data_IF_611218956633
#
_entry.id   IF_611218956633
#
_cell.length_a   1.000
_cell.length_b   1.000
_cell.length_c   1.000
_cell.angle_alpha   90.00
_cell.angle_beta   90.00
_cell.angle_gamma   90.00
#
_symmetry.space_group_name_H-M   'P 1'
#
loop_
_entity.id
_entity.type
_entity.pdbx_description
1 polymer ?
#
# COMPACT_ATOMS: atom_id res chain seq x y z
N UNK A 1 29.49 17.41 6.20
CA UNK A 1 28.98 16.54 6.14
C UNK A 1 27.38 17.07 6.19
N UNK A 2 26.44 17.61 4.67
CA UNK A 2 25.41 17.76 4.88
C UNK A 2 24.13 16.90 4.90
N UNK A 3 23.47 17.22 6.03
CA UNK A 3 22.57 16.43 6.06
C UNK A 3 21.13 17.09 4.81
N UNK A 4 20.84 16.42 4.03
CA UNK A 4 19.95 16.77 3.05
C UNK A 4 18.63 16.50 4.21
N UNK A 5 18.20 17.07 4.19
CA UNK A 5 16.85 17.46 5.28
C UNK A 5 15.65 17.19 4.06
N UNK A 6 15.19 15.88 3.99
CA UNK A 6 14.30 15.81 3.02
C UNK A 6 12.72 16.22 3.59
N UNK A 7 11.94 16.99 2.92
CA UNK A 7 10.75 17.73 3.25
C UNK A 7 9.73 17.10 2.31
N UNK A 8 8.65 16.00 3.09
CA UNK A 8 7.42 16.21 2.31
C UNK A 8 6.16 16.82 2.66
N UNK A 9 5.45 16.81 1.53
CA UNK A 9 3.66 17.49 1.17
C UNK A 9 3.20 16.53 2.56
N UNK A 10 2.15 17.05 3.12
CA UNK A 10 1.09 15.85 3.74
C UNK A 10 0.26 16.31 2.93
N UNK A 11 -0.21 14.83 2.88
CA UNK A 11 -1.54 14.64 1.97
C UNK A 11 -2.81 14.89 2.45
N UNK A 12 -2.53 15.12 3.56
CA UNK A 12 -4.24 15.46 4.49
C UNK A 12 -4.42 17.14 4.42
N UNK A 13 -2.98 17.86 4.88
CA UNK A 13 -3.28 19.28 5.22
C UNK A 13 -2.59 20.50 4.33
N UNK A 14 -2.06 20.04 2.77
CA UNK A 14 -0.63 20.29 2.21
C UNK A 14 0.59 20.66 2.59
N UNK A 15 0.71 20.95 3.89
CA UNK A 15 2.02 21.25 4.67
C UNK A 15 3.22 20.73 4.13
N UNK A 16 4.48 21.48 4.48
CA UNK A 16 5.45 20.88 4.33
C UNK A 16 5.91 20.48 4.96
N UNK A 17 6.46 19.09 5.75
CA UNK A 17 6.89 18.94 7.05
C UNK A 17 8.05 18.14 6.64
N UNK A 18 9.20 17.84 7.73
CA UNK A 18 10.13 17.28 7.52
C UNK A 18 9.94 15.83 7.51
N UNK A 19 11.12 14.97 6.61
CA UNK A 19 10.86 13.30 6.51
C UNK A 19 10.94 12.98 8.07
N UNK A 20 11.35 13.30 8.76
CA UNK A 20 12.03 12.31 9.85
C UNK A 20 10.88 12.26 11.00
N UNK A 21 9.83 13.13 10.82
CA UNK A 21 8.43 13.25 11.21
C UNK A 21 7.66 12.36 11.37
N UNK A 22 6.81 11.76 12.52
CA UNK A 22 6.06 10.54 12.03
C UNK A 22 4.33 11.12 12.29
N UNK A 23 4.36 12.17 12.43
CA UNK A 23 3.17 12.31 12.71
C UNK A 23 3.49 14.17 12.01
N UNK A 24 2.38 14.55 11.10
CA UNK A 24 2.32 15.82 10.65
C UNK A 24 2.14 16.61 11.88
N UNK A 25 2.72 17.60 12.24
CA UNK A 25 2.97 18.91 13.05
C UNK A 25 1.51 19.79 12.81
N UNK A 26 1.21 20.18 11.79
CA UNK A 26 0.01 21.24 11.80
C UNK A 26 -1.34 20.21 11.62
N UNK A 27 -1.58 18.79 11.24
CA UNK A 27 -2.59 18.30 11.52
C UNK A 27 -2.78 17.10 12.11
N UNK A 28 -2.02 16.54 12.85
CA UNK A 28 -1.67 15.47 13.62
C UNK A 28 -1.50 14.55 12.55
N UNK A 29 -1.99 13.90 11.23
CA UNK A 29 -2.05 13.03 10.78
C UNK A 29 -0.68 11.90 10.31
N UNK A 30 -0.75 10.65 10.60
CA UNK A 30 0.48 10.21 10.39
C UNK A 30 0.97 9.81 9.55
N UNK A 31 2.47 10.54 8.77
CA UNK A 31 2.91 10.90 7.25
C UNK A 31 3.62 8.77 6.90
N UNK A 32 3.75 8.39 7.53
CA UNK A 32 4.22 7.19 7.51
C UNK A 32 2.63 6.27 7.56
N UNK A 33 2.32 6.45 6.31
CA UNK A 33 0.64 5.41 6.08
C UNK A 33 1.22 3.94 6.39
N UNK A 34 1.05 3.26 7.56
CA UNK A 34 1.10 2.05 7.79
C UNK A 34 -0.29 2.15 7.61
N UNK A 35 -0.92 1.67 6.09
CA UNK A 35 -2.10 1.06 5.53
C UNK A 35 -1.91 0.07 6.84
N UNK A 36 -2.21 0.03 8.12
CA UNK A 36 -2.15 -1.02 8.97
C UNK A 36 -2.11 -2.31 8.29
N UNK A 37 -0.74 -3.15 8.34
CA UNK A 37 -1.19 -4.68 8.22
C UNK A 37 -1.93 -5.46 8.17
N UNK A 38 -2.83 -5.17 9.33
CA UNK A 38 -4.00 -5.48 10.17
C UNK A 38 -4.96 -5.10 9.14
N UNK A 39 -5.89 -4.25 8.72
CA UNK A 39 -6.70 -3.86 7.79
C UNK A 39 -5.89 -4.25 6.52
N UNK A 40 -5.32 -4.38 5.63
CA UNK A 40 -4.57 -5.51 4.86
C UNK A 40 -5.32 -7.00 4.80
N UNK A 41 -4.84 -7.87 6.38
CA UNK A 41 -4.69 -8.43 6.70
C UNK A 41 -6.32 -9.67 6.75
N UNK A 42 -7.23 -8.15 7.59
CA UNK A 42 -8.74 -8.32 7.84
C UNK A 42 -9.50 -8.13 6.68
N UNK A 43 -9.51 -7.35 5.65
CA UNK A 43 -10.22 -7.75 4.48
C UNK A 43 -9.30 -8.67 3.66
N UNK A 44 -8.20 -9.24 3.56
CA UNK A 44 -7.79 -10.94 3.17
C UNK A 44 -8.43 -12.04 3.70
N UNK A 45 -9.00 -11.45 5.13
CA UNK A 45 -9.52 -12.88 6.03
C UNK A 45 -11.21 -12.78 5.72
N UNK A 46 -11.46 -11.86 5.75
CA UNK A 46 -12.50 -11.22 5.33
C UNK A 46 -12.93 -12.45 3.68
N UNK A 47 -12.30 -11.99 3.34
CA UNK A 47 -12.40 -12.16 1.22
C UNK A 47 -12.41 -13.99 1.43
N UNK A 48 -11.19 -14.01 1.69
CA UNK A 48 -10.92 -15.62 2.03
C UNK A 48 -12.05 -16.29 2.87
N UNK A 49 -12.77 -15.86 4.06
CA UNK A 49 -13.78 -16.79 4.15
C UNK A 49 -15.31 -16.64 3.44
N UNK A 50 -15.14 -15.87 2.95
CA UNK A 50 -16.53 -15.51 2.31
C UNK A 50 -16.25 -16.34 0.92
N UNK A 51 -15.06 -16.79 0.29
CA UNK A 51 -15.23 -17.55 -0.42
C UNK A 51 -15.38 -19.26 -0.16
N UNK A 52 -15.59 -19.45 0.92
CA UNK A 52 -15.97 -20.95 1.34
C UNK A 52 -17.24 -20.72 1.58
N UNK A 53 -18.06 -19.99 1.50
CA UNK A 53 -19.63 -20.06 1.78
C UNK A 53 -20.45 -20.17 0.50
N UNK A 54 -19.47 -19.46 -0.87
CA UNK A 54 -20.22 -19.06 -1.81
C UNK A 54 -19.42 -20.35 -3.05
N UNK A 55 -19.89 -21.56 -3.10
CA UNK A 55 -18.89 -21.81 -4.25
C UNK A 55 -19.55 -21.73 -5.90
N UNK A 56 -20.87 -21.57 -5.81
CA UNK A 56 -21.35 -20.88 -7.09
C UNK A 56 -20.43 -20.03 -7.95
N UNK A 57 -19.92 -18.74 -7.19
CA UNK A 57 -19.06 -17.70 -7.83
C UNK A 57 -17.88 -18.20 -7.82
N UNK A 58 -17.05 -19.17 -8.12
CA UNK A 58 -15.71 -19.82 -8.08
C UNK A 58 -14.87 -19.08 -8.96
N UNK A 59 -15.94 -18.98 -9.98
CA UNK A 59 -15.10 -18.32 -11.22
C UNK A 59 -14.92 -16.33 -11.07
N UNK A 60 -15.66 -16.01 -10.40
CA UNK A 60 -15.77 -14.63 -10.07
C UNK A 60 -14.54 -14.52 -9.09
N UNK A 61 -13.99 -15.06 -7.96
CA UNK A 61 -13.21 -14.96 -7.59
C UNK A 61 -11.63 -15.55 -8.24
N UNK A 62 -11.85 -16.52 -8.65
CA UNK A 62 -10.43 -16.85 -9.83
C UNK A 62 -10.28 -15.75 -10.51
N UNK A 63 -11.32 -15.21 -11.67
CA UNK A 63 -10.64 -14.06 -11.97
C UNK A 63 -10.58 -12.91 -10.85
N UNK A 64 -11.26 -12.19 -10.48
CA UNK A 64 -10.48 -11.58 -9.54
C UNK A 64 -9.23 -11.92 -8.50
N UNK A 65 -9.15 -12.75 -8.00
CA UNK A 65 -7.45 -13.68 -7.87
C UNK A 65 -6.40 -13.58 -9.09
N UNK A 66 -6.76 -13.75 -9.96
CA UNK A 66 -6.03 -13.61 -11.07
C UNK A 66 -5.45 -12.46 -11.57
N UNK A 67 -6.20 -11.51 -11.48
CA UNK A 67 -6.56 -10.31 -11.61
C UNK A 67 -5.96 -9.35 -10.66
N UNK A 68 -5.84 -9.32 -9.45
CA UNK A 68 -5.20 -8.96 -8.52
C UNK A 68 -3.23 -9.74 -8.46
N UNK A 69 -3.55 -11.25 -8.88
CA UNK A 69 -1.95 -11.71 -8.76
C UNK A 69 -1.32 -10.68 -10.41
N UNK A 70 -2.13 -10.79 -11.24
CA UNK A 70 -0.97 -10.21 -12.61
C UNK A 70 -0.94 -8.75 -12.56
N UNK A 71 -1.59 -7.75 -11.24
CA UNK A 71 -1.54 -6.34 -11.35
C UNK A 71 -0.61 -5.69 -10.04
N UNK A 72 -0.58 -7.08 -8.91
CA UNK A 72 0.38 -6.85 -8.38
C UNK A 72 1.94 -7.73 -9.06
N UNK A 73 1.95 -8.51 -9.83
CA UNK A 73 3.49 -9.01 -10.85
C UNK A 73 3.87 -7.68 -11.47
N UNK A 74 3.03 -7.06 -12.23
CA UNK A 74 3.56 -6.13 -12.61
C UNK A 74 4.05 -4.69 -11.72
N UNK A 75 3.33 -4.33 -10.79
CA UNK A 75 4.19 -3.30 -9.98
C UNK A 75 5.27 -4.17 -9.52
N UNK A 76 5.32 -5.04 -9.03
CA UNK A 76 6.51 -5.79 -9.06
C UNK A 76 7.71 -5.61 -9.50
N UNK A 77 7.10 -6.08 -11.03
CA UNK A 77 8.13 -6.17 -12.23
C UNK A 77 8.78 -4.69 -12.51
N UNK A 78 7.94 -3.79 -12.40
CA UNK A 78 8.31 -2.10 -12.72
C UNK A 78 9.35 -1.99 -11.44
N UNK A 79 9.45 -2.41 -10.44
CA UNK A 79 10.10 -2.10 -9.06
C UNK A 79 11.73 -2.68 -9.43
N UNK A 80 11.66 -4.13 -10.08
CA UNK A 80 12.78 -4.74 -9.70
C UNK A 80 13.70 -3.88 -11.03
N UNK A 81 12.91 -3.76 -11.95
CA UNK A 81 13.67 -2.99 -13.21
C UNK A 81 14.66 -1.94 -12.95
N UNK A 82 14.21 -0.99 -12.16
CA UNK A 82 14.76 0.12 -11.58
C UNK A 82 16.05 -0.31 -10.75
N UNK A 83 16.27 -1.23 -10.34
CA UNK A 83 17.49 -1.76 -9.48
C UNK A 83 18.59 -2.79 -10.37
N UNK A 84 18.46 -2.47 -11.76
CA UNK A 84 19.17 -3.69 -12.66
C UNK A 84 19.67 -2.39 -13.75
N UNK A 85 18.29 -1.27 -14.16
CA UNK A 85 19.35 -0.48 -14.64
C UNK A 85 20.26 0.33 -14.17
N UNK A 86 21.67 0.37 -14.77
CA UNK A 86 22.95 0.49 -13.92
C UNK A 86 23.28 2.45 -13.96
#
# INVERSE_FOLDING_TARGET
MGMHEKQIRCRTCNETVPLDTSSCPHCGTSVRGFLPLSAVAAVGSIVGAVSLFNPSELLFFAVLGFGVALGAGALLYDRQQRIQEP
#
